data_IF_411186125925
#
_entry.id   IF_411186125925
#
_cell.length_a   1.000
_cell.length_b   1.000
_cell.length_c   1.000
_cell.angle_alpha   90.00
_cell.angle_beta   90.00
_cell.angle_gamma   90.00
#
_symmetry.space_group_name_H-M   'P 1'
#
loop_
_entity.id
_entity.type
_entity.pdbx_description
1 polymer ?
#
# COMPACT_ATOMS: atom_id res chain seq x y z
N UNK A 1 7.28 1.01 15.58
CA UNK A 1 6.13 1.45 14.76
C UNK A 1 5.69 0.52 13.48
N UNK A 2 4.73 -0.34 13.24
CA UNK A 2 4.15 -0.67 12.08
C UNK A 2 3.73 0.86 11.49
N UNK A 3 4.49 0.97 9.99
CA UNK A 3 4.13 1.92 9.12
C UNK A 3 4.03 1.07 8.01
N UNK A 4 3.07 1.08 7.13
CA UNK A 4 2.58 0.28 5.67
C UNK A 4 2.83 1.32 4.64
N UNK A 5 3.58 0.91 3.28
CA UNK A 5 3.60 2.01 2.85
C UNK A 5 2.79 1.58 1.28
N UNK A 6 2.25 0.66 1.38
CA UNK A 6 1.34 0.28 -0.45
C UNK A 6 0.53 -0.60 0.95
N UNK A 7 -1.16 -1.03 -0.06
CA UNK A 7 -2.10 -1.72 0.87
C UNK A 7 -1.76 -2.96 0.62
N UNK A 8 -1.49 -3.54 -0.48
CA UNK A 8 -0.77 -5.31 -0.14
C UNK A 8 0.21 -5.39 0.48
N UNK A 9 1.07 -4.57 0.89
CA UNK A 9 2.19 -4.80 1.49
C UNK A 9 1.79 -5.09 3.37
N UNK A 10 2.56 -5.78 4.11
CA UNK A 10 2.46 -5.83 5.06
C UNK A 10 2.86 -4.47 5.91
N UNK A 11 2.53 -4.07 7.10
CA UNK A 11 3.09 -2.87 7.81
C UNK A 11 4.33 -3.51 8.45
N UNK A 12 5.23 -2.93 8.07
CA UNK A 12 6.96 -3.03 8.22
C UNK A 12 7.02 -2.52 10.01
N UNK A 13 8.48 -2.86 10.39
CA UNK A 13 8.64 -2.56 11.92
C UNK A 13 9.24 -1.39 11.56
N UNK A 14 9.08 -0.25 11.56
CA UNK A 14 10.48 1.15 11.57
C UNK A 14 10.72 1.77 12.88
N UNK A 15 11.88 2.35 13.20
CA UNK A 15 12.18 2.97 14.25
C UNK A 15 11.63 4.13 14.39
N UNK A 16 11.25 4.75 15.66
CA UNK A 16 10.20 6.08 15.64
C UNK A 16 10.94 6.45 16.96
N UNK A 17 11.81 8.05 16.79
CA UNK A 17 11.58 8.70 17.77
C UNK A 17 11.47 9.23 19.29
N UNK A 18 11.26 10.81 19.26
CA UNK A 18 10.08 10.94 20.21
C UNK A 18 9.17 11.75 19.10
N UNK A 19 9.15 11.27 18.37
CA UNK A 19 7.49 11.77 18.01
C UNK A 19 5.90 10.70 18.01
N UNK A 20 5.30 11.29 19.00
CA UNK A 20 3.91 11.11 19.21
C UNK A 20 3.08 11.21 17.85
N UNK A 21 3.03 9.57 17.52
CA UNK A 21 2.32 9.52 16.49
C UNK A 21 1.08 8.22 16.98
N UNK A 22 -0.25 8.35 16.14
CA UNK A 22 -1.16 7.32 16.14
C UNK A 22 -1.57 6.03 14.99
N UNK A 23 -2.46 5.40 15.68
CA UNK A 23 -2.59 4.52 14.19
C UNK A 23 -3.40 5.28 12.98
N UNK A 24 -3.36 5.67 11.81
CA UNK A 24 -3.64 6.27 10.92
C UNK A 24 -2.95 7.71 10.41
N UNK A 25 -2.04 7.69 11.12
CA UNK A 25 -0.99 9.15 10.86
C UNK A 25 -0.48 8.70 9.67
N UNK A 26 0.05 9.62 8.76
CA UNK A 26 0.76 9.80 7.66
C UNK A 26 2.05 10.05 7.87
N UNK A 27 3.41 9.37 7.58
CA UNK A 27 4.70 9.91 7.95
C UNK A 27 5.17 9.67 6.79
N UNK A 28 6.98 10.44 6.82
CA UNK A 28 7.17 10.47 5.88
C UNK A 28 8.71 9.38 6.17
N UNK A 29 9.32 8.39 5.84
CA UNK A 29 10.05 7.18 6.52
C UNK A 29 11.20 7.33 5.35
N UNK A 30 11.97 6.00 5.01
CA UNK A 30 13.33 5.67 5.21
C UNK A 30 13.08 4.79 4.17
N UNK A 31 13.15 4.40 2.59
CA UNK A 31 12.47 3.71 1.90
C UNK A 31 14.08 3.24 1.53
N UNK A 32 13.95 1.96 0.31
CA UNK A 32 15.38 1.32 -0.46
C UNK A 32 16.02 2.06 -1.17
N UNK A 33 15.53 3.13 -1.63
CA UNK A 33 16.39 3.99 -2.87
C UNK A 33 15.65 5.73 -1.88
N UNK A 34 14.45 6.39 -1.95
CA UNK A 34 14.01 7.58 -1.46
C UNK A 34 13.04 7.23 -0.97
N UNK A 35 12.24 8.69 0.33
CA UNK A 35 11.68 8.45 1.43
C UNK A 35 10.74 8.08 0.64
N UNK A 36 9.79 7.59 1.67
CA UNK A 36 8.46 8.28 0.86
C UNK A 36 7.04 8.04 1.94
N UNK A 37 6.19 8.47 1.52
CA UNK A 37 5.13 8.34 2.67
C UNK A 37 3.89 7.25 3.14
N UNK A 38 4.07 6.49 4.07
CA UNK A 38 3.30 5.61 4.66
C UNK A 38 2.27 5.94 5.68
N UNK A 39 1.83 4.64 6.61
CA UNK A 39 0.40 5.02 7.41
C UNK A 39 0.47 4.63 8.32
N UNK A 40 0.79 4.77 9.51
CA UNK A 40 0.87 3.82 10.43
C UNK A 40 -0.50 2.98 10.50
N UNK A 41 0.22 2.01 10.97
CA UNK A 41 -1.37 0.75 10.76
C UNK A 41 -0.66 0.23 11.96
N UNK A 42 0.34 0.00 12.50
CA UNK A 42 0.47 -0.56 14.18
C UNK A 42 1.08 0.89 15.20
N UNK A 43 0.87 0.74 16.32
CA UNK A 43 1.25 1.89 17.64
C UNK A 43 2.92 1.67 17.82
N UNK A 44 3.35 2.70 18.19
CA UNK A 44 4.90 2.67 19.05
C UNK A 44 4.83 1.20 20.12
N UNK A 45 5.85 -0.06 20.30
CA UNK A 45 5.70 -1.09 21.10
C UNK A 45 7.37 -1.18 21.17
N UNK A 46 7.76 -1.61 22.52
CA UNK A 46 9.25 -2.41 22.50
C UNK A 46 8.84 -3.50 21.56
N UNK A 47 10.43 -3.18 21.06
CA UNK A 47 10.92 -4.91 20.64
C UNK A 47 11.32 -5.85 21.38
N UNK A 48 10.92 -7.32 21.24
CA UNK A 48 11.80 -8.33 21.99
C UNK A 48 12.95 -8.14 21.44
N UNK A 49 13.92 -8.89 22.83
CA UNK A 49 15.19 -8.42 22.59
C UNK A 49 16.01 -8.69 21.72
N UNK A 50 15.54 -10.23 21.38
CA UNK A 50 15.68 -11.19 19.74
C UNK A 50 16.02 -10.16 18.45
N UNK A 51 14.61 -9.43 18.89
CA UNK A 51 14.45 -8.43 17.36
C UNK A 51 15.46 -6.97 17.32
N UNK A 52 16.11 -6.38 18.65
CA UNK A 52 16.86 -5.06 18.86
C UNK A 52 17.87 -5.00 17.82
N UNK A 53 19.12 -5.76 18.09
CA UNK A 53 19.74 -5.68 17.01
C UNK A 53 19.80 -5.20 15.56
N UNK A 54 18.34 -5.88 14.84
CA UNK A 54 18.06 -5.34 13.55
C UNK A 54 18.38 -4.21 13.15
N UNK A 55 19.10 -3.61 12.18
CA UNK A 55 18.73 -2.42 11.59
C UNK A 55 17.55 -2.20 10.95
N UNK A 56 16.86 -1.29 11.34
CA UNK A 56 15.20 -0.37 11.38
C UNK A 56 15.89 0.25 10.51
N UNK A 57 14.85 0.85 9.01
CA UNK A 57 14.66 1.90 8.32
C UNK A 57 13.52 3.24 9.49
N UNK A 58 13.78 4.38 9.46
CA UNK A 58 13.10 5.44 10.42
C UNK A 58 12.03 5.84 9.80
N UNK A 59 11.45 6.46 10.86
CA UNK A 59 10.17 7.65 10.86
C UNK A 59 10.76 9.25 10.78
N UNK A 60 11.05 9.38 9.73
CA UNK A 60 11.68 11.20 9.92
C UNK A 60 11.57 11.57 10.14
N UNK A 61 9.83 12.18 9.75
CA UNK A 61 8.64 13.33 10.03
C UNK A 61 7.26 12.46 10.07
N UNK A 62 6.20 13.36 10.32
CA UNK A 62 4.83 13.52 9.86
C UNK A 62 5.11 13.69 8.62
N UNK A 63 3.85 13.40 7.73
CA UNK A 63 3.92 13.79 6.37
C UNK A 63 3.44 15.33 6.49
N UNK A 64 3.87 16.67 5.72
CA UNK A 64 3.30 17.61 5.39
C UNK A 64 1.82 17.50 5.09
N UNK A 65 0.96 18.30 5.06
CA UNK A 65 -0.51 18.21 4.13
C UNK A 65 -0.44 18.20 2.65
N UNK A 66 0.36 18.72 1.89
CA UNK A 66 0.51 18.34 0.93
C UNK A 66 0.85 17.19 0.27
N UNK A 67 1.82 16.75 0.64
CA UNK A 67 2.09 14.69 0.72
C UNK A 67 0.81 13.99 1.38
N UNK A 68 0.58 14.47 2.46
CA UNK A 68 -0.87 13.87 3.20
C UNK A 68 -2.19 13.71 2.01
N UNK A 69 -2.13 14.64 1.44
CA UNK A 69 -3.33 15.15 0.40
C UNK A 69 -2.54 14.07 -0.76
N UNK A 70 -1.53 14.06 -1.25
CA UNK A 70 -1.43 13.57 -2.27
C UNK A 70 -1.22 12.06 -2.48
N UNK A 71 -0.91 11.20 -0.90
CA UNK A 71 -1.25 10.14 -0.40
C UNK A 71 -2.58 9.76 -0.54
N UNK A 72 -3.82 10.78 -0.34
CA UNK A 72 -4.83 10.31 0.07
C UNK A 72 -5.60 9.97 -1.32
N UNK A 73 -5.17 11.30 -1.95
CA UNK A 73 -5.89 11.61 -3.84
C UNK A 73 -5.43 10.32 -4.35
N UNK A 74 -3.80 9.84 -4.26
CA UNK A 74 -3.56 7.96 -5.01
C UNK A 74 -4.13 7.08 -4.44
N UNK A 75 -4.12 6.85 -2.96
CA UNK A 75 -5.44 5.71 -2.49
C UNK A 75 -6.96 5.70 -3.00
N UNK A 76 -7.39 6.74 -3.27
CA UNK A 76 -8.61 6.97 -3.94
C UNK A 76 -8.80 6.42 -5.26
N UNK A 77 -7.72 6.95 -6.16
CA UNK A 77 -7.87 6.37 -7.37
C UNK A 77 -7.19 4.93 -7.51
N UNK A 78 -6.38 4.55 -6.94
CA UNK A 78 -6.39 2.72 -6.55
C UNK A 78 -7.93 1.71 -6.01
N UNK A 79 -8.50 2.80 -5.41
CA UNK A 79 -9.82 2.53 -4.78
C UNK A 79 -10.79 2.16 -5.63
N UNK A 80 -11.04 3.54 -6.25
CA UNK A 80 -11.77 3.51 -7.80
C UNK A 80 -11.02 2.37 -8.48
N UNK A 81 -10.02 1.92 -8.78
CA UNK A 81 -9.47 1.27 -9.91
C UNK A 81 -9.96 -0.36 -8.89
N UNK A 82 -9.92 -0.64 -7.95
CA UNK A 82 -10.33 -1.64 -7.56
C UNK A 82 -12.10 -2.07 -8.16
N UNK A 83 -12.65 -1.26 -7.72
CA UNK A 83 -14.33 -1.09 -8.41
C UNK A 83 -14.44 -1.94 -9.71
N UNK A 84 -13.44 -0.94 -10.74
CA UNK A 84 -13.67 -0.86 -11.99
C UNK A 84 -13.00 -1.89 -12.65
N UNK A 85 -12.35 -2.95 -11.88
CA UNK A 85 -11.65 -3.88 -12.19
C UNK A 85 -12.39 -5.36 -11.74
N UNK A 86 -13.01 -5.03 -10.63
CA UNK A 86 -13.95 -6.05 -10.15
C UNK A 86 -15.25 -6.22 -10.99
N UNK A 87 -15.69 -4.98 -11.42
CA UNK A 87 -16.88 -4.78 -12.23
C UNK A 87 -16.76 -5.57 -13.87
N UNK A 88 -15.56 -5.04 -14.50
CA UNK A 88 -15.39 -5.79 -15.50
C UNK A 88 -14.87 -7.42 -15.73
N UNK A 89 -14.11 -7.73 -14.48
CA UNK A 89 -14.06 -9.43 -14.19
C UNK A 89 -15.40 -10.02 -13.82
N UNK A 90 -16.39 -8.99 -13.27
CA UNK A 90 -17.93 -9.75 -13.56
C UNK A 90 -18.64 -9.77 -14.55
N UNK A 91 -18.12 -8.79 -15.64
CA UNK A 91 -19.17 -8.64 -16.68
C UNK A 91 -18.69 -9.90 -17.95
N UNK A 92 -17.78 -9.86 -17.51
CA UNK A 92 -16.82 -11.63 -18.18
C UNK A 92 -17.11 -13.01 -17.39
N UNK A 93 -17.37 -12.72 -16.27
CA UNK A 93 -17.90 -14.15 -15.92
C UNK A 93 -17.25 -14.64 -14.78
N UNK A 94 -16.22 -13.74 -14.95
CA UNK A 94 -14.33 -14.77 -14.33
C UNK A 94 -14.91 -14.76 -12.60
N UNK A 95 -14.71 -15.60 -11.77
CA UNK A 95 -14.74 -15.94 -10.59
C UNK A 95 -13.64 -15.88 -10.02
N UNK A 96 -13.31 -14.61 -9.70
CA UNK A 96 -12.47 -14.10 -8.76
C UNK A 96 -13.19 -12.78 -8.46
N UNK A 97 -11.94 -12.38 -7.37
CA UNK A 97 -12.21 -11.27 -5.82
C UNK A 97 -10.95 -10.07 -6.51
N UNK A 98 -10.86 -9.04 -6.76
CA UNK A 98 -10.34 -8.01 -6.92
C UNK A 98 -9.98 -7.40 -5.16
N UNK A 99 -8.97 -7.50 -4.83
CA UNK A 99 -8.69 -7.19 -3.53
C UNK A 99 -7.90 -5.90 -3.14
N UNK A 100 -6.93 -6.04 -4.18
CA UNK A 100 -6.43 -4.48 -4.28
C UNK A 100 -6.06 -3.81 -5.48
N UNK A 101 -5.50 -2.75 -5.56
CA UNK A 101 -4.75 -2.30 -7.10
C UNK A 101 -3.49 -1.00 -6.71
N UNK A 102 -2.52 -1.66 -6.76
CA UNK A 102 -1.69 -0.87 -6.91
C UNK A 102 -1.06 0.05 -7.97
N UNK A 103 -0.91 0.99 -7.67
CA UNK A 103 -0.38 2.28 -9.28
C UNK A 103 0.65 2.84 -8.50
N UNK A 104 1.55 2.14 -9.33
CA UNK A 104 3.03 3.10 -9.21
C UNK A 104 3.12 3.76 -10.12
N UNK A 105 3.63 5.11 -9.66
CA UNK A 105 3.66 6.61 -9.92
C UNK A 105 4.85 6.95 -10.82
N UNK A 106 5.99 6.18 -10.66
CA UNK A 106 7.15 6.09 -11.56
C UNK A 106 6.95 5.36 -12.78
N UNK A 107 6.79 3.77 -12.84
CA UNK A 107 6.82 2.99 -14.18
C UNK A 107 5.84 2.95 -14.85
N UNK A 108 5.00 4.09 -14.68
CA UNK A 108 3.31 4.13 -15.31
C UNK A 108 2.98 2.42 -15.54
N UNK A 109 2.88 1.92 -14.13
CA UNK A 109 2.53 0.18 -14.31
C UNK A 109 1.66 0.35 -13.11
N UNK A 110 0.51 -0.41 -13.43
CA UNK A 110 -0.65 -0.93 -12.20
C UNK A 110 -0.72 -1.95 -12.18
N UNK A 111 -0.59 -2.43 -11.05
CA UNK A 111 -0.68 -4.34 -10.46
C UNK A 111 -2.22 -4.60 -9.63
N UNK A 112 -2.83 -5.58 -10.84
CA UNK A 112 -4.37 -5.74 -9.68
C UNK A 112 -3.90 -7.26 -9.47
N UNK A 113 -4.44 -7.32 -7.64
CA UNK A 113 -3.90 -8.66 -6.88
C UNK A 113 -5.62 -8.54 -6.53
N UNK A 114 -5.66 -9.96 -6.89
CA UNK A 114 -7.33 -10.54 -6.89
C UNK A 114 -6.34 -12.32 -6.04
N UNK A 115 -7.73 -12.31 -5.46
CA UNK A 115 -8.61 -14.01 -5.19
C UNK A 115 -9.42 -14.91 -6.03
N UNK A 116 -8.61 -15.87 -6.48
CA UNK A 116 -9.66 -17.16 -7.68
C UNK A 116 -9.70 -18.58 -6.36
N UNK A 117 -10.75 -19.37 -7.03
CA UNK A 117 -10.39 -20.81 -6.28
C UNK A 117 -10.13 -21.59 -6.71
N UNK A 118 -10.44 -21.25 -8.26
CA UNK A 118 -9.37 -21.47 -9.62
C UNK A 118 -8.72 -21.14 -10.41
N UNK A 119 -8.32 -21.96 -11.49
CA UNK A 119 -7.03 -21.19 -12.58
C UNK A 119 -8.25 -20.28 -12.75
N UNK A 120 -7.87 -19.22 -13.63
CA UNK A 120 -8.88 -18.73 -14.40
C UNK A 120 -7.89 -18.04 -15.59
N UNK A 121 -8.97 -17.73 -16.96
CA UNK A 121 -8.01 -16.70 -17.99
C UNK A 121 -8.44 -15.30 -18.02
N UNK A 122 -7.51 -14.39 -17.46
CA UNK A 122 -7.50 -12.97 -17.27
C UNK A 122 -7.55 -12.25 -18.38
N UNK A 123 -6.67 -12.98 -19.44
CA UNK A 123 -5.81 -11.93 -20.66
C UNK A 123 -6.42 -11.04 -20.87
N UNK A 124 -8.29 -11.53 -21.45
CA UNK A 124 -8.77 -10.46 -21.81
C UNK A 124 -9.64 -9.03 -21.25
N UNK A 125 -9.46 -9.63 -19.31
CA UNK A 125 -9.54 -8.66 -18.82
C UNK A 125 -8.23 -7.60 -18.62
N UNK A 126 -7.01 -7.90 -18.85
CA UNK A 126 -6.25 -7.49 -18.78
C UNK A 126 -6.12 -6.10 -20.15
N UNK A 127 -6.72 -6.65 -21.33
CA UNK A 127 -7.00 -5.63 -22.47
C UNK A 127 -7.97 -5.07 -22.35
N UNK A 128 -9.00 -5.32 -21.62
CA UNK A 128 -10.05 -4.24 -21.29
C UNK A 128 -9.89 -2.91 -20.10
N UNK A 129 -9.02 -3.29 -19.25
CA UNK A 129 -8.31 -2.20 -18.47
C UNK A 129 -7.38 -1.45 -18.82
N UNK A 130 -6.46 -1.85 -19.85
CA UNK A 130 -5.53 -1.35 -20.32
C UNK A 130 -5.89 -0.30 -21.63
N UNK A 131 -6.91 -0.26 -21.81
CA UNK A 131 -7.87 0.49 -22.70
C UNK A 131 -8.06 2.22 -22.19
#
# INVERSE_FOLDING_TARGET
MGVRLRVAAPADDYRVGDLELHVGDLVLVEAEAESTVGEVRRPKRELPDAKKDRAYRHVLRTATEAEARAYREHRGREERAIDTAQRVAKSRGLQMKVVDVEMHPVARRVTVYFNAEERIDFRDLVRDLAR
#
